data_IF_533500920051
#
_entry.id   IF_533500920051
#
_cell.length_a   1.000
_cell.length_b   1.000
_cell.length_c   1.000
_cell.angle_alpha   90.00
_cell.angle_beta   90.00
_cell.angle_gamma   90.00
#
_symmetry.space_group_name_H-M   'P 1'
#
loop_
_entity.id
_entity.type
_entity.pdbx_description
1 polymer ?
#
# COMPACT_ATOMS: atom_id res chain seq x y z
N UNK A 1 29.01 -13.17 5.69
CA UNK A 1 28.58 -11.92 6.04
C UNK A 1 27.78 -10.72 5.16
N UNK A 2 26.01 -11.36 5.22
CA UNK A 2 25.18 -10.81 4.03
C UNK A 2 24.28 -9.75 5.14
N UNK A 3 24.49 -8.97 5.67
CA UNK A 3 24.03 -8.09 7.38
C UNK A 3 24.08 -6.83 6.88
N UNK A 4 24.41 -6.44 5.60
CA UNK A 4 24.39 -5.04 5.02
C UNK A 4 23.14 -4.57 4.01
N UNK A 5 22.77 -5.52 3.83
CA UNK A 5 21.30 -5.38 3.05
C UNK A 5 20.26 -4.32 3.39
N UNK A 6 19.52 -3.47 3.38
CA UNK A 6 18.55 -2.66 3.31
C UNK A 6 17.11 -3.65 2.86
N UNK A 7 16.30 -3.74 4.21
CA UNK A 7 15.04 -4.33 4.12
C UNK A 7 14.20 -4.65 2.98
N UNK A 8 15.08 -4.68 1.79
CA UNK A 8 14.25 -5.01 0.16
C UNK A 8 13.07 -6.31 0.21
N UNK A 9 14.09 -7.05 0.86
CA UNK A 9 12.78 -7.81 0.79
C UNK A 9 11.22 -8.04 1.36
N UNK A 10 10.94 -7.25 2.10
CA UNK A 10 9.94 -6.68 2.97
C UNK A 10 8.87 -6.42 1.82
N UNK A 11 9.68 -4.73 1.31
CA UNK A 11 8.73 -4.37 0.49
C UNK A 11 8.30 -4.56 -0.76
N UNK A 12 9.01 -5.77 -1.33
CA UNK A 12 8.93 -6.73 -2.41
C UNK A 12 7.11 -6.78 -2.72
N UNK A 13 6.72 -7.42 -1.42
CA UNK A 13 5.58 -7.52 -1.61
C UNK A 13 4.46 -6.83 -2.10
N UNK A 14 4.82 -5.11 -2.13
CA UNK A 14 3.85 -3.99 -2.80
C UNK A 14 3.67 -3.93 -3.93
N UNK A 15 4.90 -4.69 -4.80
CA UNK A 15 4.75 -4.64 -6.17
C UNK A 15 4.05 -5.96 -6.55
N UNK A 16 3.70 -5.80 -7.85
CA UNK A 16 3.39 -7.21 -8.57
C UNK A 16 4.41 -7.82 -9.20
N UNK A 17 3.87 -9.29 -9.69
CA UNK A 17 5.17 -10.23 -10.37
C UNK A 17 5.33 -10.14 -11.45
N UNK A 18 6.11 -9.18 -11.98
CA UNK A 18 6.67 -8.95 -13.45
C UNK A 18 7.14 -7.60 -13.82
N UNK A 19 6.90 -6.65 -12.69
CA UNK A 19 7.30 -5.37 -12.84
C UNK A 19 8.78 -5.20 -12.13
N UNK A 20 9.17 -4.15 -13.13
CA UNK A 20 10.93 -4.24 -12.56
C UNK A 20 10.73 -3.11 -11.28
N UNK A 21 11.13 -3.97 -10.36
CA UNK A 21 11.49 -2.69 -9.09
C UNK A 21 12.62 -1.90 -8.97
N UNK A 22 12.55 -0.50 -9.43
CA UNK A 22 13.25 0.71 -9.45
C UNK A 22 13.42 0.45 -8.04
N UNK A 23 14.78 1.57 -7.58
CA UNK A 23 15.15 1.97 -5.63
C UNK A 23 13.81 3.17 -5.72
N UNK A 24 13.43 4.37 -7.09
CA UNK A 24 12.54 5.23 -7.11
C UNK A 24 11.59 4.89 -6.33
N UNK A 25 10.64 3.56 -7.39
CA UNK A 25 9.75 3.11 -6.89
C UNK A 25 9.44 3.16 -5.06
N UNK A 26 10.63 1.96 -5.12
CA UNK A 26 10.59 1.86 -3.39
C UNK A 26 10.63 2.75 -3.11
N UNK A 27 11.54 4.00 -2.92
CA UNK A 27 11.06 5.08 -2.56
C UNK A 27 9.71 5.63 -2.19
N UNK A 28 9.20 5.77 -3.46
CA UNK A 28 7.56 5.99 -3.79
C UNK A 28 6.98 5.66 -3.13
N UNK A 29 7.21 4.76 -2.62
CA UNK A 29 5.88 3.70 -1.57
C UNK A 29 6.41 3.82 -0.05
N UNK A 30 7.61 3.45 0.00
CA UNK A 30 7.93 3.77 1.65
C UNK A 30 7.93 5.55 2.12
N UNK A 31 7.91 6.39 1.04
CA UNK A 31 7.36 7.34 1.42
C UNK A 31 6.02 7.83 1.34
N UNK A 32 4.93 6.91 0.83
CA UNK A 32 3.66 7.17 0.77
C UNK A 32 3.46 6.38 2.11
N UNK A 33 3.72 5.16 2.48
CA UNK A 33 3.81 4.57 3.39
C UNK A 33 3.84 5.30 4.87
N UNK A 34 5.07 6.07 5.10
CA UNK A 34 5.36 6.70 6.07
C UNK A 34 4.43 7.97 6.16
N UNK A 35 3.78 8.86 4.91
CA UNK A 35 2.76 9.33 5.00
C UNK A 35 1.79 9.13 6.03
N UNK A 36 0.74 8.06 5.19
CA UNK A 36 0.00 7.72 5.84
C UNK A 36 -0.34 7.34 7.24
N UNK A 37 1.42 6.77 7.58
CA UNK A 37 1.56 6.31 8.83
C UNK A 37 1.31 7.23 9.88
N UNK A 38 1.72 8.70 9.75
CA UNK A 38 2.17 10.55 9.92
C UNK A 38 0.66 10.57 10.36
N UNK A 39 -0.68 9.99 10.16
CA UNK A 39 -2.12 10.42 9.37
C UNK A 39 -2.57 9.55 10.84
N UNK A 40 -1.99 8.66 11.16
CA UNK A 40 -2.65 8.21 12.80
C UNK A 40 -3.17 6.29 12.12
N UNK A 41 -2.59 5.97 11.47
CA UNK A 41 -3.06 4.82 10.77
C UNK A 41 -1.95 3.47 11.20
N UNK A 42 -2.57 2.78 11.67
CA UNK A 42 -1.69 1.57 12.44
C UNK A 42 -1.56 0.13 11.37
N UNK A 43 -2.69 -0.09 11.18
CA UNK A 43 -2.38 -0.97 10.17
C UNK A 43 -3.06 -1.12 8.72
N UNK A 44 -1.80 -0.88 7.75
CA UNK A 44 -2.22 -0.37 6.04
C UNK A 44 -0.87 -0.72 5.75
N UNK A 45 -1.63 -0.85 4.06
CA UNK A 45 -0.51 -1.00 3.23
C UNK A 45 -0.67 -0.16 1.83
N UNK A 46 0.18 0.35 1.60
CA UNK A 46 -0.16 0.83 0.03
C UNK A 46 0.83 -0.18 -0.71
N UNK A 47 -0.15 -0.44 -1.72
CA UNK A 47 0.15 -1.51 -2.92
C UNK A 47 0.20 -0.46 -4.36
N UNK A 48 1.43 -0.59 -4.95
CA UNK A 48 2.01 0.17 -6.11
C UNK A 48 1.30 -0.93 -7.38
N UNK A 49 0.43 0.02 -8.11
CA UNK A 49 0.27 -0.51 -9.18
C UNK A 49 0.42 0.16 -10.21
N UNK A 50 1.75 0.52 -10.74
CA UNK A 50 2.34 1.57 -11.84
C UNK A 50 1.52 2.92 -11.41
N UNK A 51 1.34 3.55 -12.15
CA UNK A 51 0.21 5.22 -12.14
C UNK A 51 -0.79 4.95 -10.79
N UNK A 52 -1.12 3.62 -10.50
CA UNK A 52 -2.57 3.92 -9.48
C UNK A 52 -1.21 2.93 -7.47
N UNK A 53 -1.93 4.32 -6.80
CA UNK A 53 -1.27 3.26 -4.94
C UNK A 53 -2.85 2.70 -4.96
N UNK A 54 -2.94 2.17 -4.27
CA UNK A 54 -4.22 0.97 -3.68
C UNK A 54 -3.42 1.14 -2.07
N UNK A 55 -4.56 1.91 -1.27
CA UNK A 55 -4.15 1.87 0.08
C UNK A 55 -5.26 0.74 0.51
N UNK A 56 -4.65 -0.38 1.49
CA UNK A 56 -5.61 -1.05 2.17
C UNK A 56 -5.24 -0.89 3.51
N UNK A 57 -6.15 -0.38 4.40
CA UNK A 57 -6.77 0.31 5.76
C UNK A 57 -7.35 -1.35 6.23
N UNK A 58 -6.96 -1.06 7.57
CA UNK A 58 -8.16 -1.78 8.71
C UNK A 58 -9.25 -2.12 8.82
N UNK A 59 -10.00 -2.72 8.76
CA UNK A 59 -11.60 -2.16 8.79
C UNK A 59 -11.89 -1.37 9.98
N UNK A 60 -11.75 -1.33 10.81
CA UNK A 60 -12.08 -0.60 11.96
C UNK A 60 -11.22 1.33 11.78
N UNK A 61 -10.03 1.03 11.07
CA UNK A 61 -9.70 2.32 10.40
C UNK A 61 -10.06 3.17 9.28
N UNK A 62 -10.74 2.64 8.16
CA UNK A 62 -11.49 2.82 7.49
C UNK A 62 -12.36 4.18 7.80
N UNK A 63 -13.27 4.09 8.95
CA UNK A 63 -13.75 5.56 9.11
C UNK A 63 -12.90 6.59 9.32
N UNK A 64 -12.04 6.89 9.98
CA UNK A 64 -10.44 7.28 10.19
C UNK A 64 -10.18 8.60 8.97
N UNK A 65 -10.20 7.65 7.65
CA UNK A 65 -10.35 8.42 6.40
C UNK A 65 -10.93 9.14 5.80
N UNK A 66 -11.90 9.64 6.35
CA UNK A 66 -13.13 10.23 6.60
C UNK A 66 -13.33 11.27 6.94
N UNK A 67 -12.37 11.72 8.09
CA UNK A 67 -12.62 13.04 9.29
C UNK A 67 -11.41 13.70 8.94
N UNK A 68 -11.21 14.97 9.02
CA UNK A 68 -10.22 15.92 9.14
C UNK A 68 -9.66 16.02 8.02
N UNK A 69 -10.51 15.62 6.86
CA UNK A 69 -9.43 15.60 5.58
C UNK A 69 -8.51 14.78 5.14
N UNK A 70 -8.60 13.91 5.98
CA UNK A 70 -7.39 12.76 6.01
C UNK A 70 -7.10 12.20 4.28
N UNK A 71 -8.49 12.07 3.66
CA UNK A 71 -8.41 11.52 2.50
C UNK A 71 -8.05 12.41 1.65
N UNK A 72 -8.04 14.00 1.54
CA UNK A 72 -7.64 14.50 0.61
C UNK A 72 -6.58 15.16 0.37
N UNK A 73 -5.72 14.81 2.15
CA UNK A 73 -4.41 14.67 2.03
C UNK A 73 -3.99 13.79 1.47
N UNK A 74 -4.38 12.66 1.88
CA UNK A 74 -3.60 11.51 0.89
C UNK A 74 -3.71 11.71 -0.66
N UNK A 75 -4.34 12.18 -0.87
CA UNK A 75 -5.08 12.14 -2.42
C UNK A 75 -3.80 13.07 -2.75
N UNK A 76 -3.55 14.23 -2.12
CA UNK A 76 -2.71 15.25 -2.55
C UNK A 76 -0.85 14.96 -2.91
N UNK A 77 -0.72 14.22 -1.66
CA UNK A 77 0.72 13.94 -1.27
C UNK A 77 0.54 12.84 -2.04
N UNK A 78 0.03 11.84 -2.69
CA UNK A 78 0.03 10.58 -3.79
C UNK A 78 0.54 10.97 -4.87
N UNK A 79 -0.35 12.03 -5.63
CA UNK A 79 -0.36 12.75 -6.90
C UNK A 79 1.20 13.85 -6.57
N UNK A 80 1.36 14.20 -5.36
CA UNK A 80 3.14 14.69 -5.54
C UNK A 80 4.07 13.60 -5.52
N UNK A 81 3.92 12.69 -5.03
CA UNK A 81 4.77 11.71 -5.41
C UNK A 81 4.52 10.66 -6.75
N UNK A 82 3.53 10.82 -7.16
CA UNK A 82 3.66 10.42 -8.80
C UNK A 82 2.31 9.54 -8.88
N UNK A 83 1.54 9.27 -8.33
CA UNK A 83 0.50 8.38 -8.50
C UNK A 83 -0.65 8.99 -9.33
N UNK A 84 -0.87 8.75 -10.32
CA UNK A 84 -2.02 9.25 -11.23
C UNK A 84 -3.76 9.13 -10.53
N UNK A 85 -3.83 7.78 -9.97
CA UNK A 85 -4.48 7.56 -9.19
C UNK A 85 -4.47 6.69 -7.36
N UNK A 86 -5.48 7.13 -7.14
CA UNK A 86 -5.55 6.81 -5.42
C UNK A 86 -6.59 5.86 -5.25
N UNK A 87 -6.88 4.97 -4.85
CA UNK A 87 -8.26 3.60 -4.28
C UNK A 87 -7.62 3.08 -3.22
N UNK A 88 -8.75 3.22 -2.45
CA UNK A 88 -8.97 2.38 -0.79
C UNK A 88 -9.49 1.05 -1.33
N UNK A 89 -8.86 -0.47 -0.99
CA UNK A 89 -9.28 -1.84 -0.77
C UNK A 89 -10.39 -1.80 0.09
N UNK A 90 -11.62 -1.91 -0.61
CA UNK A 90 -12.90 -1.97 0.17
C UNK A 90 -12.51 -3.38 1.17
N UNK A 91 -12.05 -4.41 0.74
CA UNK A 91 -11.71 -5.64 1.27
C UNK A 91 -11.01 -5.38 2.71
N UNK A 92 -10.47 -4.17 3.00
CA UNK A 92 -9.41 -3.82 3.91
C UNK A 92 -8.41 -4.31 4.12
N UNK A 93 -7.16 -4.17 4.92
CA UNK A 93 -6.05 -5.27 5.13
C UNK A 93 -6.20 -6.01 5.66
N UNK A 94 -5.80 -7.26 5.44
CA UNK A 94 -5.96 -8.76 5.82
C UNK A 94 -4.63 -9.53 6.33
N UNK A 95 -4.01 -9.42 7.79
CA UNK A 95 -2.96 -10.48 7.60
C UNK A 95 -3.07 -11.83 6.22
N UNK A 96 -1.87 -11.97 5.44
CA UNK A 96 -2.17 -13.25 5.19
C UNK A 96 -3.02 -12.97 3.69
N UNK A 97 -2.98 -12.06 2.96
CA UNK A 97 -4.05 -11.76 1.60
C UNK A 97 -3.32 -12.43 0.26
N UNK A 98 -2.35 -13.28 0.13
CA UNK A 98 -1.64 -14.21 -1.34
C UNK A 98 -2.22 -14.86 -1.21
N UNK A 99 -2.78 -15.90 -0.33
CA UNK A 99 -3.89 -17.25 -0.42
C UNK A 99 -5.30 -17.65 -0.43
N UNK A 100 -5.55 -16.23 -0.45
CA UNK A 100 -7.24 -15.96 -0.22
C UNK A 100 -8.01 -16.12 -2.00
N UNK A 101 -7.06 -15.76 -2.85
CA UNK A 101 -7.61 -15.84 -4.42
C UNK A 101 -7.84 -17.45 -4.75
N UNK A 102 -6.56 -18.02 -4.39
CA UNK A 102 -7.18 -19.59 -4.57
C UNK A 102 -7.94 -20.05 -3.73
N UNK A 103 -8.38 -19.64 -2.70
CA UNK A 103 -9.40 -20.31 -2.14
C UNK A 103 -11.00 -20.16 -2.89
N UNK A 104 -11.05 -18.33 -3.36
CA UNK A 104 -11.96 -18.26 -3.94
C UNK A 104 -12.44 -18.80 -5.51
N UNK A 105 -11.23 -19.15 -6.27
CA UNK A 105 -11.46 -19.75 -7.20
C UNK A 105 -11.24 -21.64 -7.27
N UNK A 106 -10.73 -22.39 -6.39
CA UNK A 106 -10.85 -24.07 -6.33
C UNK A 106 -12.38 -24.17 -5.51
N UNK A 107 -13.63 -23.20 -5.72
CA UNK A 107 -14.72 -23.73 -4.95
C UNK A 107 -15.65 -23.21 -6.16
N UNK A 108 -15.72 -23.17 -6.75
CA UNK A 108 -16.29 -23.23 -8.34
C UNK A 108 -16.43 -24.34 -9.24
#
# INVERSE_FOLDING_TARGET
PTWDKPSFACLSSRFQYGEAITAEKLRQVDAAEAFVRSLGFRQFRVRHHDRLARLELAPDEMALLWENGRHEAIVKRFRELGYGYVTLDLHGFRSGSANEVLAWIARK
#
